data_IF_748664130266
#
_entry.id   IF_748664130266
#
_cell.length_a   1.000
_cell.length_b   1.000
_cell.length_c   1.000
_cell.angle_alpha   90.00
_cell.angle_beta   90.00
_cell.angle_gamma   90.00
#
_symmetry.space_group_name_H-M   'P 1'
#
loop_
_entity.id
_entity.type
_entity.pdbx_description
1 polymer ?
#
# COMPACT_ATOMS: atom_id res chain seq x y z
N UNK A 1 -3.12 -22.38 5.22
CA UNK A 1 -2.74 -21.37 3.85
C UNK A 1 -2.54 -19.64 5.37
N UNK A 2 -1.17 -19.46 5.33
CA UNK A 2 -0.81 -18.28 5.79
C UNK A 2 -1.35 -17.05 5.11
N UNK A 3 -2.09 -16.59 6.02
CA UNK A 3 -2.69 -15.20 5.55
C UNK A 3 -1.48 -14.32 6.03
N UNK A 4 -1.21 -14.00 4.28
CA UNK A 4 -0.33 -13.53 3.94
C UNK A 4 -0.12 -12.05 4.79
N UNK A 5 0.30 -11.34 5.88
CA UNK A 5 0.39 -11.25 6.25
C UNK A 5 0.33 -9.52 5.57
N UNK A 6 -0.36 -8.70 5.07
CA UNK A 6 -0.42 -7.66 4.16
C UNK A 6 0.86 -6.48 4.17
N UNK A 7 1.91 -6.52 3.77
CA UNK A 7 3.24 -6.22 3.98
C UNK A 7 3.53 -4.92 2.51
N UNK A 8 4.14 -3.81 3.35
CA UNK A 8 4.61 -2.67 2.43
C UNK A 8 5.03 -3.23 0.77
N UNK A 9 6.16 -4.62 0.97
CA UNK A 9 6.52 -4.57 0.00
C UNK A 9 5.52 -5.53 -0.73
N UNK A 10 4.91 -6.32 -0.42
CA UNK A 10 3.78 -7.10 -1.18
C UNK A 10 2.60 -6.14 -1.72
N UNK A 11 1.95 -4.80 -1.02
CA UNK A 11 1.70 -4.23 -1.32
C UNK A 11 1.52 -3.53 -2.34
N UNK A 12 3.21 -3.20 -2.56
CA UNK A 12 3.81 -2.32 -3.80
C UNK A 12 4.24 -3.17 -5.34
N UNK A 13 3.87 -4.97 -4.96
CA UNK A 13 4.00 -5.69 -6.12
C UNK A 13 2.87 -6.18 -6.58
N UNK A 14 1.62 -5.90 -5.92
CA UNK A 14 0.37 -5.76 -6.16
C UNK A 14 -0.14 -4.63 -7.10
N UNK A 15 0.12 -2.95 -6.58
CA UNK A 15 -0.35 -2.07 -7.67
C UNK A 15 0.64 -2.13 -8.49
N UNK A 16 1.95 -2.95 -8.39
CA UNK A 16 2.97 -2.96 -9.95
C UNK A 16 1.86 -3.68 -10.88
N UNK A 17 1.63 -4.97 -10.53
CA UNK A 17 1.15 -5.85 -11.06
C UNK A 17 -0.46 -5.22 -11.85
N UNK A 18 -1.17 -4.69 -11.38
CA UNK A 18 -2.17 -3.43 -11.45
C UNK A 18 -1.94 -2.94 -12.44
N UNK A 19 -1.01 -1.97 -12.56
CA UNK A 19 0.02 -1.08 -13.28
C UNK A 19 -0.34 -1.91 -14.64
N UNK A 20 0.68 -3.19 -14.97
CA UNK A 20 1.15 -4.21 -15.54
C UNK A 20 -0.04 -4.31 -16.67
N UNK A 21 -1.50 -4.58 -15.79
CA UNK A 21 -2.87 -4.90 -16.38
C UNK A 21 -3.59 -3.71 -17.15
N UNK A 22 -3.15 -2.68 -16.46
CA UNK A 22 -3.86 -1.44 -16.77
C UNK A 22 -3.12 -0.66 -18.26
N UNK A 23 -1.59 -1.27 -18.42
CA UNK A 23 -0.83 -1.05 -19.56
C UNK A 23 -1.04 -1.91 -20.80
N UNK A 24 -1.48 -3.21 -20.31
CA UNK A 24 -2.11 -4.21 -21.28
C UNK A 24 -2.82 -4.16 -22.73
N UNK A 25 -2.77 -4.93 -23.78
CA UNK A 25 -3.36 -4.51 -25.31
C UNK A 25 -4.95 -5.06 -24.86
N UNK A 26 -5.65 -5.82 -23.92
CA UNK A 26 -6.71 -6.74 -24.05
C UNK A 26 -7.22 -6.12 -22.70
N UNK A 27 -7.41 -5.04 -21.86
CA UNK A 27 -8.25 -4.60 -21.11
C UNK A 27 -9.21 -4.48 -21.01
N UNK A 28 -10.00 -5.30 -20.18
CA UNK A 28 -12.11 -4.74 -20.37
C UNK A 28 -12.25 -3.54 -19.24
N UNK A 29 -13.00 -3.00 -19.46
CA UNK A 29 -13.47 -1.77 -18.98
C UNK A 29 -14.32 -1.92 -17.67
N UNK A 30 -15.29 -3.43 -17.02
CA UNK A 30 -15.23 -4.09 -15.89
C UNK A 30 -14.40 -4.51 -14.85
N UNK A 31 -13.04 -4.83 -15.65
CA UNK A 31 -11.71 -5.21 -15.21
C UNK A 31 -11.24 -3.95 -13.54
N UNK A 32 -10.94 -3.22 -15.43
CA UNK A 32 -10.17 -1.62 -14.64
C UNK A 32 -11.03 -1.25 -13.79
N UNK A 33 -12.24 -1.14 -13.48
CA UNK A 33 -12.80 -1.02 -11.84
C UNK A 33 -12.35 -1.41 -10.78
N UNK A 34 -12.57 -2.31 -11.28
CA UNK A 34 -12.32 -3.71 -9.79
C UNK A 34 -10.88 -3.61 -9.38
N UNK A 35 -9.96 -3.55 -10.70
CA UNK A 35 -8.28 -3.17 -10.21
C UNK A 35 -7.90 -1.71 -9.40
N UNK A 36 -8.95 -0.79 -10.10
CA UNK A 36 -9.03 0.46 -9.38
C UNK A 36 -9.03 1.21 -7.90
N UNK A 37 -10.46 -0.17 -7.43
CA UNK A 37 -11.02 0.07 -6.14
C UNK A 37 -9.98 -0.42 -5.30
N UNK A 38 -9.43 -1.66 -5.78
CA UNK A 38 -8.25 -2.84 -5.30
C UNK A 38 -6.87 -2.00 -4.79
N UNK A 39 -6.49 -1.13 -6.08
CA UNK A 39 -5.15 -0.01 -5.88
C UNK A 39 -5.78 0.96 -4.92
N UNK A 40 -6.94 1.48 -4.63
CA UNK A 40 -7.13 2.58 -4.06
C UNK A 40 -6.92 2.20 -2.75
N UNK A 41 -7.75 0.77 -2.28
CA UNK A 41 -7.45 0.28 -0.97
C UNK A 41 -5.66 0.34 -0.86
N UNK A 42 -4.93 -0.29 -1.38
CA UNK A 42 -3.45 -0.51 -1.12
C UNK A 42 -2.96 0.48 -0.68
N UNK A 43 -3.49 1.96 -1.36
CA UNK A 43 -2.26 2.99 -1.28
C UNK A 43 -2.94 3.75 0.35
N UNK A 44 -4.76 3.33 0.32
CA UNK A 44 -4.56 4.06 1.40
C UNK A 44 -4.52 3.36 2.62
N UNK A 45 -3.97 1.59 2.77
CA UNK A 45 -3.01 0.88 3.42
C UNK A 45 -2.18 1.19 4.25
N UNK A 46 -1.15 1.80 2.85
CA UNK A 46 0.26 2.24 2.65
C UNK A 46 0.23 3.69 3.61
N UNK A 47 -0.60 4.63 3.12
CA UNK A 47 -0.76 5.42 4.19
C UNK A 47 -1.04 5.59 5.28
N UNK A 48 -1.88 4.18 5.86
CA UNK A 48 -1.79 4.40 6.92
C UNK A 48 -0.62 3.83 7.37
N UNK A 49 0.03 3.18 6.94
CA UNK A 49 1.35 2.53 7.73
C UNK A 49 2.63 3.88 7.78
N UNK A 50 2.37 4.42 6.64
CA UNK A 50 3.50 5.20 6.61
C UNK A 50 3.35 6.38 7.96
N UNK A 51 1.85 6.48 8.36
CA UNK A 51 1.52 7.43 8.93
C UNK A 51 2.10 6.98 10.77
N UNK A 52 1.78 5.82 10.69
CA UNK A 52 2.24 5.32 11.92
C UNK A 52 3.35 4.89 12.22
N UNK A 53 3.66 4.65 10.78
CA UNK A 53 6.24 4.63 11.23
C UNK A 53 5.93 6.09 12.29
N UNK A 54 5.96 7.59 11.20
CA UNK A 54 5.69 8.34 11.45
C UNK A 54 5.50 8.93 12.70
N UNK A 55 4.30 8.52 13.74
CA UNK A 55 3.93 8.86 14.70
C UNK A 55 4.94 8.25 15.60
N UNK A 56 5.07 7.01 15.78
CA UNK A 56 6.56 6.22 16.05
C UNK A 56 7.88 6.80 16.02
N UNK A 57 8.52 7.27 14.72
CA UNK A 57 9.45 7.71 14.59
C UNK A 57 9.65 9.17 15.63
N UNK A 58 8.59 10.05 15.29
CA UNK A 58 8.43 11.06 16.11
C UNK A 58 7.81 11.10 18.24
N UNK A 59 7.68 9.77 18.29
CA UNK A 59 7.71 9.48 19.92
C UNK A 59 8.95 8.87 20.17
N UNK A 60 10.02 8.40 19.34
CA UNK A 60 11.47 7.95 19.73
C UNK A 60 11.94 9.44 19.65
N UNK A 61 12.10 10.36 18.75
CA UNK A 61 12.77 11.54 18.78
C UNK A 61 12.54 12.39 19.95
N UNK A 62 11.09 12.65 20.57
CA UNK A 62 10.78 13.50 21.37
C UNK A 62 11.32 12.70 22.83
N UNK A 63 11.63 11.32 22.91
CA UNK A 63 11.81 10.93 24.17
C UNK A 63 13.28 10.69 24.43
N UNK A 64 14.05 11.49 23.29
CA UNK A 64 15.49 11.56 22.98
C UNK A 64 15.94 13.18 23.70
N UNK A 65 15.17 13.63 23.24
CA UNK A 65 15.16 15.31 23.16
C UNK A 65 15.03 15.59 24.94
N UNK A 66 14.41 14.96 25.30
CA UNK A 66 13.67 14.75 27.06
C UNK A 66 15.03 14.56 27.90
N UNK A 67 15.71 14.03 28.00
CA UNK A 67 17.18 13.38 28.26
C UNK A 67 18.50 14.42 28.14
#
# INVERSE_FOLDING_TARGET
MTDEELTFETATQELDSILEKLDGDDVNIDSLAVDLERASELIEWCRARLQTTRVEVERIVTNLDDH
#
